data_IF_313609316181
#
_entry.id   IF_313609316181
#
_cell.length_a   1.000
_cell.length_b   1.000
_cell.length_c   1.000
_cell.angle_alpha   90.00
_cell.angle_beta   90.00
_cell.angle_gamma   90.00
#
_symmetry.space_group_name_H-M   'P 1'
#
loop_
_entity.id
_entity.type
_entity.pdbx_description
1 polymer ?
#
# COMPACT_ATOMS: atom_id res chain seq x y z
N UNK A 1 -7.25 12.15 36.30
CA UNK A 1 -5.88 12.48 36.22
C UNK A 1 -4.91 11.65 35.15
N UNK A 2 -5.95 10.67 34.44
CA UNK A 2 -5.40 9.74 33.55
C UNK A 2 -4.67 10.83 31.92
N UNK A 3 -5.31 11.63 31.90
CA UNK A 3 -5.54 12.55 30.28
C UNK A 3 -4.14 13.12 29.67
N UNK A 4 -3.02 13.57 30.87
CA UNK A 4 -1.76 14.44 30.77
C UNK A 4 -0.87 13.58 30.35
N UNK A 5 -0.67 12.00 30.86
CA UNK A 5 0.40 11.03 31.09
C UNK A 5 0.30 10.66 28.96
N UNK A 6 -0.66 10.26 28.66
CA UNK A 6 -0.69 9.63 27.68
C UNK A 6 -0.69 10.52 26.12
N UNK A 7 -1.21 11.71 26.56
CA UNK A 7 -0.52 12.67 25.50
C UNK A 7 1.17 13.29 24.96
N UNK A 8 1.90 13.05 26.78
CA UNK A 8 2.75 13.49 26.79
C UNK A 8 4.01 11.91 26.24
N UNK A 9 3.47 11.07 26.38
CA UNK A 9 4.27 9.86 25.85
C UNK A 9 3.94 9.42 24.27
N UNK A 10 2.51 10.44 23.73
CA UNK A 10 2.62 10.02 22.56
C UNK A 10 3.32 11.25 21.57
N UNK A 11 3.69 12.11 22.01
CA UNK A 11 4.43 13.16 21.50
C UNK A 11 5.77 12.84 21.44
N UNK A 12 6.48 12.34 22.69
CA UNK A 12 7.60 11.84 22.18
C UNK A 12 7.89 10.66 21.71
N UNK A 13 6.78 9.84 21.51
CA UNK A 13 7.22 8.77 20.68
C UNK A 13 7.47 9.09 19.25
N UNK A 14 6.47 10.20 18.41
CA UNK A 14 6.38 10.65 17.40
C UNK A 14 7.41 11.73 17.04
N UNK A 15 8.01 12.03 18.36
CA UNK A 15 9.58 12.96 17.81
C UNK A 15 10.65 11.60 17.80
N UNK A 16 10.37 11.15 18.55
CA UNK A 16 11.79 9.87 18.59
C UNK A 16 11.59 9.30 17.67
N UNK A 17 10.21 8.79 16.35
CA UNK A 17 10.22 8.36 15.56
C UNK A 17 10.75 9.36 14.50
N UNK A 18 10.11 10.47 14.40
CA UNK A 18 10.72 11.32 13.53
C UNK A 18 12.38 11.83 13.32
N UNK A 19 13.23 11.53 14.82
CA UNK A 19 14.40 11.86 14.73
C UNK A 19 15.08 10.49 14.73
N UNK A 20 14.36 9.00 14.69
CA UNK A 20 14.60 7.79 14.03
C UNK A 20 15.26 7.96 12.49
N UNK A 21 13.63 8.27 12.13
CA UNK A 21 13.43 8.12 10.25
C UNK A 21 13.75 9.56 9.58
N UNK A 22 13.78 10.65 10.12
CA UNK A 22 14.86 11.73 9.46
C UNK A 22 15.83 11.67 9.30
N UNK A 23 16.69 10.69 9.50
CA UNK A 23 18.44 10.95 9.54
C UNK A 23 18.71 9.88 8.54
N UNK A 24 18.03 8.86 8.01
CA UNK A 24 18.66 8.23 6.84
C UNK A 24 17.54 8.48 5.76
N UNK A 25 17.54 8.17 4.86
CA UNK A 25 17.28 7.79 3.37
C UNK A 25 16.25 6.67 3.09
N UNK A 26 14.80 6.23 2.93
CA UNK A 26 14.51 4.91 2.70
C UNK A 26 15.04 4.17 1.43
N UNK A 27 16.76 3.14 2.14
CA UNK A 27 17.33 2.93 1.05
C UNK A 27 17.02 1.46 0.63
N UNK A 28 16.24 0.88 1.23
CA UNK A 28 15.93 -0.32 1.36
C UNK A 28 14.08 -0.68 0.91
N UNK A 29 13.43 -1.95 0.50
CA UNK A 29 12.06 -2.62 1.00
C UNK A 29 11.96 -2.21 2.85
N UNK A 30 13.27 -2.62 3.11
CA UNK A 30 12.99 -2.98 4.77
C UNK A 30 13.33 -1.68 5.78
N UNK A 31 13.66 -0.92 5.16
CA UNK A 31 13.64 0.54 5.45
C UNK A 31 12.23 1.06 5.42
N UNK A 32 11.70 1.42 3.91
CA UNK A 32 10.00 1.84 3.66
C UNK A 32 9.34 0.98 4.72
N UNK A 33 9.29 -0.64 4.77
CA UNK A 33 8.49 -1.35 5.81
C UNK A 33 8.33 -0.93 7.27
N UNK A 34 9.71 -1.05 7.94
CA UNK A 34 10.07 -0.22 9.23
C UNK A 34 9.26 1.03 9.17
N UNK A 35 9.30 1.68 8.15
CA UNK A 35 8.71 3.48 8.37
C UNK A 35 7.22 3.43 8.53
N UNK A 36 6.59 2.37 7.21
CA UNK A 36 5.30 2.37 7.26
C UNK A 36 4.87 1.87 8.51
N UNK A 37 4.86 1.00 8.98
CA UNK A 37 5.02 -0.10 10.27
C UNK A 37 4.41 1.34 11.30
N UNK A 38 5.42 2.13 11.44
CA UNK A 38 5.48 2.72 13.28
C UNK A 38 4.81 4.47 12.59
N UNK A 39 5.07 4.83 11.10
CA UNK A 39 4.26 5.78 10.77
C UNK A 39 3.08 5.78 10.15
N UNK A 40 2.31 4.69 10.08
CA UNK A 40 1.12 4.72 9.40
C UNK A 40 0.45 3.80 10.07
N UNK A 41 0.58 1.91 10.05
CA UNK A 41 0.17 1.16 10.56
C UNK A 41 -0.15 0.85 11.84
N UNK A 42 0.61 1.04 12.76
CA UNK A 42 1.00 1.12 14.21
C UNK A 42 -0.39 2.48 14.47
N UNK A 43 -0.71 3.14 13.88
CA UNK A 43 -2.24 4.29 14.23
C UNK A 43 -3.29 3.84 13.59
N UNK A 44 -3.04 3.13 12.20
CA UNK A 44 -4.02 2.79 12.13
C UNK A 44 -4.87 1.57 12.71
N UNK A 45 -4.12 0.56 12.98
CA UNK A 45 -4.01 -0.58 14.27
C UNK A 45 -4.49 0.37 15.46
N UNK A 46 -4.15 1.59 15.58
CA UNK A 46 -4.59 2.27 17.21
C UNK A 46 -6.18 2.86 16.71
N UNK A 47 -6.33 3.01 15.52
CA UNK A 47 -7.72 3.72 15.31
C UNK A 47 -9.03 2.56 15.66
N UNK A 48 -8.84 1.85 14.80
CA UNK A 48 -9.11 0.35 14.18
C UNK A 48 -9.81 -0.02 15.65
N UNK A 49 -8.75 -0.07 16.51
CA UNK A 49 -8.82 -1.16 17.80
C UNK A 49 -9.65 -0.27 18.70
N UNK A 50 -9.64 1.20 18.92
CA UNK A 50 -10.92 2.17 19.40
C UNK A 50 -12.03 1.91 18.76
N UNK A 51 -12.35 2.13 17.33
CA UNK A 51 -13.46 1.73 16.90
C UNK A 51 -14.38 0.48 16.85
N UNK A 52 -13.60 -0.87 16.94
CA UNK A 52 -14.12 -1.84 17.73
C UNK A 52 -14.65 -1.92 19.02
N UNK A 53 -14.14 -0.98 19.92
CA UNK A 53 -15.11 -0.78 21.28
C UNK A 53 -16.27 0.17 21.10
N UNK A 54 -17.20 0.49 19.76
CA UNK A 54 -17.89 1.01 19.57
C UNK A 54 -18.87 0.19 18.92
N UNK A 55 -19.63 -0.40 19.20
CA UNK A 55 -20.49 -1.28 18.91
C UNK A 55 -21.39 -0.78 17.32
N UNK A 56 -21.74 0.15 17.31
CA UNK A 56 -22.35 0.43 16.04
C UNK A 56 -20.98 0.96 14.78
N UNK A 57 -20.24 1.41 15.49
CA UNK A 57 -19.12 1.42 14.25
C UNK A 57 -18.25 0.15 13.72
N UNK A 58 -18.21 -0.73 14.60
CA UNK A 58 -18.05 -2.21 14.88
C UNK A 58 -19.04 -2.92 13.73
N UNK A 59 -20.31 -2.47 13.94
CA UNK A 59 -21.01 -3.14 12.73
C UNK A 59 -20.98 -2.43 11.22
N UNK A 60 -21.07 -0.75 11.64
CA UNK A 60 -20.87 -0.31 10.47
C UNK A 60 -20.14 -0.82 9.29
N UNK A 61 -18.88 -0.79 9.84
CA UNK A 61 -17.67 -0.63 9.12
C UNK A 61 -17.19 -2.38 9.07
N UNK A 62 -18.11 -3.07 9.44
CA UNK A 62 -17.61 -4.62 9.52
C UNK A 62 -16.16 -4.72 10.01
N UNK A 63 -15.87 -4.12 11.44
CA UNK A 63 -14.44 -4.21 11.75
C UNK A 63 -13.84 -5.25 12.14
N UNK A 64 -14.69 -7.00 12.51
CA UNK A 64 -14.36 -7.79 13.27
C UNK A 64 -13.80 -7.29 14.44
N UNK A 65 -13.01 -7.95 15.30
CA UNK A 65 -11.89 -7.96 16.10
C UNK A 65 -10.40 -7.04 15.69
N UNK A 66 -10.67 -6.38 14.73
CA UNK A 66 -9.48 -5.55 14.33
C UNK A 66 -8.90 -5.81 13.11
N UNK A 67 -8.18 -5.75 13.08
CA UNK A 67 -6.86 -5.57 12.08
C UNK A 67 -5.46 -5.79 11.99
N UNK A 68 -4.87 -6.89 11.19
CA UNK A 68 -3.80 -6.91 11.48
C UNK A 68 -2.85 -6.76 10.24
N UNK A 69 -1.69 -6.13 10.35
CA UNK A 69 -0.85 -6.06 9.16
C UNK A 69 0.47 -7.23 8.61
N UNK A 70 0.40 -8.03 7.98
CA UNK A 70 1.07 -9.22 7.52
C UNK A 70 2.20 -9.01 6.43
N UNK A 71 3.67 -9.64 6.17
CA UNK A 71 4.51 -9.37 5.34
C UNK A 71 4.76 -11.22 5.10
N UNK A 72 4.21 -11.85 4.17
CA UNK A 72 3.98 -12.82 3.88
C UNK A 72 5.63 -13.39 3.69
N UNK A 73 6.76 -12.69 3.90
CA UNK A 73 7.78 -13.54 4.02
C UNK A 73 7.83 -14.59 4.66
N UNK A 74 6.76 -14.33 5.78
CA UNK A 74 6.80 -15.00 7.19
C UNK A 74 5.41 -16.46 7.30
N UNK A 75 4.64 -15.71 6.13
CA UNK A 75 3.41 -17.21 5.93
C UNK A 75 3.90 -18.31 4.98
N UNK A 76 4.34 -18.95 5.91
CA UNK A 76 4.21 -20.22 5.60
C UNK A 76 3.30 -20.77 5.25
N UNK A 77 3.23 -21.10 4.08
CA UNK A 77 1.93 -22.64 3.45
C UNK A 77 2.88 -23.31 4.20
N UNK A 78 2.22 -24.14 5.38
CA UNK A 78 2.44 -25.57 5.53
C UNK A 78 1.45 -26.55 4.30
N UNK A 79 2.88 -26.54 3.27
CA UNK A 79 1.60 -27.16 2.46
C UNK A 79 2.40 -28.85 2.58
N UNK A 80 1.24 -29.11 3.05
CA UNK A 80 1.11 -30.87 3.87
C UNK A 80 1.62 -31.42 2.39
N UNK A 81 3.10 -32.09 2.77
CA UNK A 81 3.78 -32.87 1.69
C UNK A 81 2.96 -34.05 1.03
N UNK A 82 1.39 -33.92 0.58
CA UNK A 82 0.76 -35.56 0.28
C UNK A 82 -0.05 -35.07 -0.75
N UNK A 83 0.40 -34.15 -1.42
CA UNK A 83 -0.17 -33.81 -2.82
C UNK A 83 0.50 -33.46 -3.81
N UNK A 84 1.01 -34.60 -4.66
CA UNK A 84 2.22 -33.96 -5.58
C UNK A 84 0.93 -34.21 -7.11
N UNK A 85 0.14 -32.73 -6.68
CA UNK A 85 0.05 -32.42 -8.45
C UNK A 85 1.50 -32.01 -9.08
N UNK A 86 1.65 -32.47 -10.74
CA UNK A 86 2.65 -31.92 -10.90
C UNK A 86 2.47 -30.87 -12.26
N UNK A 87 2.28 -29.69 -11.84
CA UNK A 87 2.52 -28.46 -12.76
C UNK A 87 2.59 -26.98 -12.40
N UNK A 88 2.65 -26.73 -11.12
CA UNK A 88 2.81 -25.36 -10.51
C UNK A 88 4.33 -25.23 -10.24
N UNK A 89 5.03 -24.12 -10.61
CA UNK A 89 6.48 -23.80 -10.59
C UNK A 89 6.51 -23.46 -9.03
N UNK A 90 7.34 -23.75 -7.90
CA UNK A 90 7.66 -22.97 -6.83
C UNK A 90 7.19 -21.90 -6.89
N UNK A 91 6.05 -21.04 -6.27
CA UNK A 91 5.76 -19.66 -6.35
C UNK A 91 7.03 -18.96 -6.06
N UNK A 92 7.59 -17.96 -6.36
CA UNK A 92 8.43 -17.09 -5.73
C UNK A 92 7.29 -16.11 -5.75
N UNK A 93 6.61 -16.06 -4.07
CA UNK A 93 5.97 -15.10 -3.60
C UNK A 93 6.41 -13.87 -3.82
N UNK A 94 6.40 -12.85 -3.98
CA UNK A 94 7.33 -11.41 -4.11
C UNK A 94 6.77 -11.08 -2.83
N UNK A 95 7.29 -9.99 -2.02
CA UNK A 95 7.59 -9.61 -0.68
C UNK A 95 5.85 -8.93 -0.40
N UNK A 96 4.61 -9.98 -0.15
CA UNK A 96 2.99 -9.05 -0.56
C UNK A 96 2.80 -9.22 0.83
N UNK A 97 2.92 -7.34 0.97
CA UNK A 97 2.23 -6.87 2.09
C UNK A 97 1.07 -7.24 2.41
N UNK A 98 0.09 -7.35 3.36
CA UNK A 98 -1.43 -7.30 3.30
C UNK A 98 -2.14 -6.93 4.47
N UNK A 99 -2.99 -6.44 4.41
CA UNK A 99 -3.69 -6.25 5.88
C UNK A 99 -5.14 -7.38 5.91
N UNK A 100 -5.46 -7.82 6.62
CA UNK A 100 -6.50 -9.07 7.30
C UNK A 100 -7.14 -8.34 8.18
N UNK A 101 -8.88 -8.51 8.03
CA UNK A 101 -9.61 -8.78 9.07
C UNK A 101 -9.49 -9.93 10.13
N UNK A 102 -9.20 -9.15 11.21
CA UNK A 102 -9.16 -10.57 12.44
C UNK A 102 -10.97 -10.82 12.87
N UNK A 103 -11.29 -11.69 12.52
CA UNK A 103 -12.30 -12.25 13.20
C UNK A 103 -12.15 -13.58 14.73
N UNK A 104 -13.09 -13.55 15.01
CA UNK A 104 -12.62 -15.05 16.22
C UNK A 104 -12.49 -16.38 15.90
N UNK A 105 -12.99 -16.68 14.37
CA UNK A 105 -12.49 -18.28 13.98
C UNK A 105 -11.87 -17.69 12.67
N UNK A 106 -11.63 -16.98 12.24
CA UNK A 106 -11.29 -16.86 10.65
C UNK A 106 -10.18 -15.59 10.68
N UNK A 107 -9.95 -15.32 9.84
CA UNK A 107 -8.94 -14.18 9.27
C UNK A 107 -8.98 -14.29 7.48
N UNK A 108 -9.51 -12.43 7.18
CA UNK A 108 -10.03 -12.54 5.93
C UNK A 108 -8.98 -11.32 5.03
N UNK A 109 -8.31 -11.61 4.58
CA UNK A 109 -7.75 -10.82 3.71
C UNK A 109 -8.66 -9.91 2.63
N UNK A 110 -8.25 -8.30 3.40
CA UNK A 110 -9.01 -7.41 2.99
C UNK A 110 -8.50 -6.37 1.66
N UNK A 111 -6.82 -6.47 1.43
CA UNK A 111 -6.29 -5.97 0.53
C UNK A 111 -4.63 -6.71 0.72
N UNK A 112 -4.11 -6.09 -0.63
CA UNK A 112 -2.47 -6.66 -0.81
C UNK A 112 -2.25 -5.19 -0.89
N UNK A 113 -0.99 -4.94 -1.06
CA UNK A 113 0.33 -3.89 -0.94
C UNK A 113 1.71 -3.96 -1.64
N UNK A 114 2.45 -3.25 -2.30
CA UNK A 114 3.39 -2.95 -2.79
C UNK A 114 4.37 -2.21 -2.43
N UNK A 115 5.52 -2.32 -1.76
CA UNK A 115 6.73 -1.61 -1.23
C UNK A 115 7.78 -1.34 -2.06
N UNK A 116 7.59 -0.34 -2.65
CA UNK A 116 9.02 0.42 -3.37
C UNK A 116 9.42 1.60 -2.94
N UNK A 117 10.97 1.39 -2.60
CA UNK A 117 11.57 2.72 -1.81
C UNK A 117 11.65 3.45 -2.83
N UNK A 118 11.59 5.22 -2.63
CA UNK A 118 11.74 6.20 -3.53
C UNK A 118 12.67 5.99 -4.65
N UNK A 119 14.01 5.40 -4.09
CA UNK A 119 15.45 5.40 -5.19
C UNK A 119 14.74 3.85 -6.25
N UNK A 120 14.03 3.28 -5.98
CA UNK A 120 13.34 1.96 -7.16
C UNK A 120 12.46 2.68 -7.67
N UNK A 121 11.32 3.57 -7.25
CA UNK A 121 10.36 4.14 -7.46
C UNK A 121 10.04 5.79 -7.16
N UNK A 122 10.46 6.66 -7.87
CA UNK A 122 10.53 7.90 -7.40
C UNK A 122 9.06 8.85 -7.59
N UNK A 123 8.90 9.73 -6.71
CA UNK A 123 7.18 10.66 -6.96
C UNK A 123 7.20 10.84 -8.47
N UNK A 124 8.47 11.04 -8.87
CA UNK A 124 8.63 11.71 -10.53
C UNK A 124 8.33 10.49 -11.33
N UNK A 125 8.61 9.58 -11.29
CA UNK A 125 8.15 8.60 -11.83
C UNK A 125 7.01 8.16 -11.89
N UNK A 126 6.14 8.24 -10.67
CA UNK A 126 4.76 7.97 -10.21
C UNK A 126 4.51 8.96 -11.60
N UNK A 127 4.38 10.53 -11.37
CA UNK A 127 3.79 11.51 -12.15
C UNK A 127 4.16 11.82 -13.35
N UNK A 128 5.38 11.11 -14.00
CA UNK A 128 5.39 10.73 -15.50
C UNK A 128 4.72 9.78 -16.06
N UNK A 129 4.80 8.73 -15.41
CA UNK A 129 4.36 7.12 -15.62
C UNK A 129 3.50 6.95 -15.82
N UNK A 130 2.41 7.14 -14.48
CA UNK A 130 0.76 6.83 -14.41
C UNK A 130 0.23 7.87 -15.88
N UNK A 131 -0.55 7.38 -16.52
CA UNK A 131 -1.12 8.20 -17.53
C UNK A 131 -2.50 7.29 -17.86
N UNK A 132 -3.37 7.70 -18.24
CA UNK A 132 -4.10 6.32 -18.88
C UNK A 132 -3.48 6.31 -20.53
N UNK A 133 -3.77 4.57 -20.15
CA UNK A 133 -2.92 4.36 -21.78
C UNK A 133 -3.66 2.84 -22.05
N UNK A 134 -3.32 2.49 -23.74
CA UNK A 134 -3.97 0.73 -23.42
C UNK A 134 -2.57 0.25 -23.37
N UNK A 135 -2.14 -0.15 -21.67
CA UNK A 135 -1.10 -1.05 -21.45
C UNK A 135 -0.38 -2.09 -21.95
N UNK A 136 -1.15 -2.68 -22.36
CA UNK A 136 -0.26 -3.62 -23.27
C UNK A 136 0.48 -3.30 -24.67
N UNK A 137 -0.51 -1.97 -25.17
CA UNK A 137 0.39 -1.73 -26.77
C UNK A 137 1.26 -1.00 -26.38
N UNK A 138 1.33 0.02 -24.98
CA UNK A 138 2.17 1.18 -24.70
C UNK A 138 3.51 0.76 -23.96
N UNK A 139 3.08 -0.61 -22.79
CA UNK A 139 4.18 -0.94 -22.20
C UNK A 139 5.00 -2.16 -22.22
N UNK A 140 3.91 -3.15 -22.88
CA UNK A 140 4.53 -4.55 -22.95
C UNK A 140 4.70 -4.55 -24.40
N UNK A 141 4.37 -4.58 -25.73
CA UNK A 141 4.76 -4.63 -26.76
C UNK A 141 4.89 -3.48 -27.45
N UNK A 142 5.62 -2.29 -26.85
CA UNK A 142 6.68 -0.82 -27.60
C UNK A 142 7.36 -1.56 -29.17
N UNK A 143 6.65 -0.64 -29.69
CA UNK A 143 7.02 -0.90 -31.27
C UNK A 143 8.83 -0.33 -31.65
N UNK A 144 9.32 0.72 -30.37
CA UNK A 144 10.59 1.08 -31.04
C UNK A 144 11.41 1.49 -29.18
N UNK A 145 11.87 1.40 -29.10
CA UNK A 145 12.43 2.62 -27.82
C UNK A 145 12.97 4.20 -28.63
N UNK A 146 12.55 4.85 -27.71
CA UNK A 146 12.82 6.58 -28.19
C UNK A 146 14.04 7.01 -28.17
N UNK A 147 14.68 7.31 -29.05
CA UNK A 147 15.75 8.19 -29.04
C UNK A 147 15.92 9.27 -28.45
N UNK A 148 14.96 10.33 -28.36
CA UNK A 148 15.31 11.55 -27.62
C UNK A 148 15.40 11.60 -26.40
N UNK A 149 15.78 11.72 -25.82
CA UNK A 149 16.58 11.78 -24.50
C UNK A 149 14.60 12.24 -23.57
N UNK A 150 13.97 13.31 -23.92
CA UNK A 150 12.75 13.53 -23.03
C UNK A 150 11.92 12.54 -23.10
N UNK A 151 11.72 11.67 -24.27
CA UNK A 151 11.32 10.44 -24.29
C UNK A 151 11.22 9.31 -24.01
N UNK A 152 12.93 9.42 -24.15
CA UNK A 152 13.01 7.76 -23.20
C UNK A 152 12.91 8.34 -21.96
N UNK A 153 13.31 9.14 -21.08
CA UNK A 153 12.76 9.36 -19.34
C UNK A 153 11.42 9.15 -19.77
N UNK A 154 9.98 9.89 -20.55
CA UNK A 154 9.32 9.43 -20.24
C UNK A 154 8.75 7.35 -20.14
N UNK A 155 9.44 7.17 -21.72
CA UNK A 155 9.29 5.57 -21.80
C UNK A 155 9.70 4.92 -20.55
N UNK A 156 10.92 5.17 -20.23
CA UNK A 156 11.56 4.44 -19.01
C UNK A 156 10.70 4.60 -17.48
N UNK A 157 10.13 5.56 -17.36
CA UNK A 157 9.09 6.06 -16.31
C UNK A 157 7.88 4.87 -16.38
N UNK A 158 7.41 4.65 -17.70
CA UNK A 158 6.32 4.09 -18.02
C UNK A 158 6.56 2.56 -17.71
N UNK A 159 7.76 2.12 -18.62
CA UNK A 159 8.27 0.38 -18.07
C UNK A 159 8.43 0.14 -16.83
N UNK A 160 8.88 1.16 -15.94
CA UNK A 160 9.27 1.08 -14.71
C UNK A 160 7.69 0.59 -13.39
N UNK A 161 7.24 1.77 -13.68
CA UNK A 161 5.95 2.10 -13.54
C UNK A 161 4.73 0.46 -13.77
N UNK A 162 4.98 0.63 -15.08
CA UNK A 162 3.99 -0.59 -15.26
C UNK A 162 4.47 -2.25 -15.20
N UNK A 163 5.77 -2.22 -14.90
CA UNK A 163 6.20 -3.50 -13.87
C UNK A 163 5.76 -3.77 -12.93
N UNK A 164 5.50 -2.57 -11.78
CA UNK A 164 5.27 -2.63 -10.83
C UNK A 164 3.89 -2.90 -10.35
N UNK A 165 2.97 -1.63 -11.71
CA UNK A 165 1.55 -2.46 -11.86
C UNK A 165 1.12 -3.49 -12.04
N UNK A 166 2.37 -4.09 -12.43
CA UNK A 166 1.81 -5.57 -13.44
C UNK A 166 1.94 -6.84 -11.84
N UNK A 167 2.80 -6.90 -11.33
CA UNK A 167 3.38 -7.06 -10.04
C UNK A 167 1.97 -7.19 -9.35
N UNK A 168 1.09 -6.29 -9.06
CA UNK A 168 0.32 -5.47 -8.21
C UNK A 168 -0.97 -6.42 -7.81
N UNK A 169 -1.13 -6.18 -9.66
CA UNK A 169 -2.40 -6.74 -10.55
C UNK A 169 -2.11 -7.98 -10.09
N UNK A 170 -1.40 -8.76 -10.86
CA UNK A 170 -1.23 -9.92 -10.51
C UNK A 170 -1.51 -10.62 -9.41
N UNK A 171 -1.00 -9.96 -7.83
CA UNK A 171 -1.26 -10.04 -6.55
C UNK A 171 -2.66 -10.47 -6.54
N UNK A 172 -3.22 -9.10 -6.52
CA UNK A 172 -4.80 -8.85 -6.93
C UNK A 172 -5.82 -10.00 -7.42
N UNK A 173 -5.69 -9.89 -8.58
CA UNK A 173 -6.01 -11.33 -9.37
C UNK A 173 -5.76 -12.62 -8.48
N UNK A 174 -4.66 -12.67 -8.07
CA UNK A 174 -4.35 -14.13 -7.18
C UNK A 174 -5.18 -14.29 -6.06
N UNK A 175 -5.00 -13.50 -5.23
CA UNK A 175 -6.13 -12.66 -3.69
C UNK A 175 -7.14 -13.01 -3.55
N UNK A 176 -8.15 -12.61 -5.34
CA UNK A 176 -9.25 -12.03 -4.90
C UNK A 176 -9.61 -10.74 -5.24
N UNK A 177 -9.00 -9.94 -4.76
CA UNK A 177 -8.91 -8.43 -4.24
C UNK A 177 -9.07 -7.32 -4.97
N UNK A 178 -10.41 -6.40 -4.97
CA UNK A 178 -10.74 -5.56 -6.17
C UNK A 178 -9.66 -4.38 -5.95
N UNK A 179 -9.17 -4.05 -4.58
CA UNK A 179 -8.34 -3.16 -4.23
C UNK A 179 -7.43 -3.12 -3.89
N UNK A 180 -6.16 -2.24 -4.14
CA UNK A 180 -4.70 -2.11 -3.43
C UNK A 180 -3.66 -0.77 -3.50
N UNK A 181 -3.18 -0.91 -2.83
CA UNK A 181 -2.18 0.36 -3.41
C UNK A 181 -0.84 -0.04 -3.38
N UNK A 182 -0.10 0.60 -3.93
CA UNK A 182 1.50 0.90 -4.01
C UNK A 182 2.10 2.08 -2.58
N UNK A 183 3.12 2.39 -2.40
CA UNK A 183 3.83 2.98 -1.54
C UNK A 183 5.06 3.03 -1.75
N UNK A 184 5.35 4.08 -1.94
CA UNK A 184 7.22 4.50 -2.14
C UNK A 184 7.86 5.41 -0.66
N UNK A 185 6.60 5.49 0.54
CA UNK A 185 7.19 6.42 1.97
C UNK A 185 7.15 7.89 1.51
N UNK A 186 6.72 8.18 0.42
CA UNK A 186 6.44 9.58 -0.38
C UNK A 186 5.05 9.99 -0.73
N UNK A 187 4.74 9.07 -1.52
CA UNK A 187 3.12 8.90 -2.05
C UNK A 187 2.22 7.55 -2.09
N UNK A 188 1.50 7.27 -2.49
CA UNK A 188 1.02 6.39 -2.53
C UNK A 188 0.30 6.39 -4.34
N UNK A 189 -0.39 5.25 -4.19
CA UNK A 189 -1.34 4.69 -5.89
C UNK A 189 -2.41 4.21 -5.02
N UNK A 190 -3.60 4.63 -5.25
CA UNK A 190 -4.61 3.37 -5.30
C UNK A 190 -5.26 2.80 -6.20
N UNK A 191 -5.02 1.12 -6.10
CA UNK A 191 -5.62 0.87 -7.11
C UNK A 191 -6.45 -0.13 -7.39
N UNK A 192 -7.84 -0.30 -7.93
CA UNK A 192 -8.88 -0.94 -8.21
C UNK A 192 -9.07 -1.58 -9.43
N UNK A 193 -9.88 -2.67 -9.34
CA UNK A 193 -9.93 -3.63 -10.39
C UNK A 193 -11.53 -3.66 -10.17
N UNK A 194 -12.38 -3.42 -11.19
CA UNK A 194 -13.61 -3.74 -11.32
C UNK A 194 -14.33 -5.19 -11.71
N UNK A 195 -15.07 -5.22 -10.72
CA UNK A 195 -15.43 -6.50 -11.02
C UNK A 195 -16.14 -6.88 -12.25
N UNK A 196 -17.23 -6.15 -12.89
CA UNK A 196 -17.72 -6.37 -14.43
C UNK A 196 -16.64 -6.72 -15.56
N UNK A 197 -14.94 -5.39 -15.28
CA UNK A 197 -14.41 -5.51 -16.29
C UNK A 197 -12.13 -5.72 -15.07
N UNK A 198 -12.28 -6.91 -14.93
CA UNK A 198 -11.11 -7.01 -14.76
C UNK A 198 -9.85 -6.55 -16.03
N UNK A 199 -10.22 -6.87 -17.17
CA UNK A 199 -9.43 -6.45 -18.23
C UNK A 199 -8.79 -4.63 -17.93
N UNK A 200 -9.36 -3.70 -16.81
CA UNK A 200 -8.89 -2.72 -16.67
C UNK A 200 -8.44 -2.26 -15.46
N UNK A 201 -7.10 -1.40 -15.04
CA UNK A 201 -6.83 -0.87 -13.63
C UNK A 201 -7.20 0.33 -13.26
N UNK A 202 -7.65 0.94 -12.88
CA UNK A 202 -7.88 2.33 -12.23
C UNK A 202 -7.06 2.55 -11.20
N UNK A 203 -6.47 3.61 -11.24
CA UNK A 203 -5.84 4.19 -10.56
C UNK A 203 -5.89 5.53 -10.00
N UNK A 204 -5.23 5.94 -8.39
CA UNK A 204 -5.20 7.24 -7.75
C UNK A 204 -4.15 7.54 -7.61
N UNK A 205 -3.39 8.65 -7.72
CA UNK A 205 -2.14 9.06 -7.29
C UNK A 205 -2.12 10.23 -5.95
N UNK A 206 -1.82 9.96 -4.93
CA UNK A 206 -2.12 10.47 -4.07
C UNK A 206 -0.53 10.91 -3.55
N UNK A 207 0.00 12.16 -3.42
CA UNK A 207 0.92 12.55 -2.16
C UNK A 207 0.49 13.40 -1.06
N UNK A 208 0.78 12.87 0.02
CA UNK A 208 -0.03 13.45 1.29
C UNK A 208 0.82 14.55 1.77
N UNK A 209 2.13 14.93 1.23
CA UNK A 209 2.92 16.10 1.60
C UNK A 209 1.95 17.34 0.78
N UNK A 210 1.78 17.06 -0.33
CA UNK A 210 0.88 17.99 -0.89
C UNK A 210 -0.66 18.38 -1.32
N UNK A 211 -0.69 16.64 -0.70
CA UNK A 211 -2.54 16.93 -0.42
C UNK A 211 -3.05 17.82 0.96
N UNK A 212 -2.28 17.67 1.73
CA UNK A 212 -2.43 18.49 3.15
C UNK A 212 -2.19 19.74 2.82
N UNK A 213 -3.22 20.83 2.82
CA UNK A 213 -3.14 22.28 2.84
C UNK A 213 -3.39 22.65 3.98
N UNK A 214 -2.35 22.31 5.21
CA UNK A 214 -2.10 23.36 6.50
C UNK A 214 -2.95 24.29 6.92
N UNK A 215 -2.97 25.51 5.64
CA UNK A 215 -3.89 26.39 5.33
C UNK A 215 -5.58 26.72 5.22
N UNK A 216 -5.71 25.17 4.85
CA UNK A 216 -7.25 25.08 4.80
C UNK A 216 -7.68 24.08 5.90
N UNK A 217 -8.80 25.01 6.84
CA UNK A 217 -9.46 24.26 7.91
C UNK A 217 -10.67 22.87 7.09
N UNK A 218 -10.76 22.86 5.83
CA UNK A 218 -11.44 21.56 4.92
C UNK A 218 -10.52 20.54 4.68
N UNK A 219 -8.97 20.87 5.02
CA UNK A 219 -8.21 19.91 4.49
C UNK A 219 -8.39 18.84 5.86
N UNK A 220 -8.59 18.81 6.92
CA UNK A 220 -8.28 18.01 8.02
C UNK A 220 -9.89 17.05 7.52
N UNK A 221 -10.83 17.29 6.90
CA UNK A 221 -12.76 16.96 6.95
C UNK A 221 -12.18 16.10 5.42
N UNK A 222 -11.24 16.08 4.77
CA UNK A 222 -10.75 14.77 3.69
C UNK A 222 -9.28 14.22 4.15
N UNK A 223 -9.68 12.41 3.61
CA UNK A 223 -8.59 11.85 3.74
C UNK A 223 -7.45 11.91 2.82
N UNK A 224 -6.86 12.91 3.61
CA UNK A 224 -5.45 13.13 2.73
C UNK A 224 -4.11 13.09 3.66
N UNK A 225 -4.28 12.24 4.87
CA UNK A 225 -3.17 11.67 5.17
C UNK A 225 -3.02 10.18 4.99
N UNK A 226 -1.49 9.86 5.01
CA UNK A 226 -1.25 8.66 4.71
C UNK A 226 -2.21 7.51 5.56
N UNK A 227 -2.59 7.32 6.96
CA UNK A 227 -2.82 6.78 8.07
C UNK A 227 -4.70 7.08 7.49
N UNK A 228 -5.46 8.36 7.42
CA UNK A 228 -6.84 8.15 6.45
C UNK A 228 -6.69 7.34 5.43
N UNK A 229 -6.15 7.61 4.47
CA UNK A 229 -6.01 6.73 3.38
C UNK A 229 -5.78 5.01 3.11
N UNK A 230 -4.60 4.81 4.47
CA UNK A 230 -4.84 3.19 4.63
C UNK A 230 -5.93 2.43 5.59
N UNK A 231 -6.63 3.93 6.48
CA UNK A 231 -7.88 3.13 6.91
C UNK A 231 -8.85 2.89 6.02
N UNK A 232 -8.79 3.34 4.94
CA UNK A 232 -9.99 3.36 3.95
C UNK A 232 -9.70 1.62 3.08
N UNK A 233 -9.04 0.73 3.78
CA UNK A 233 -8.36 -0.63 2.90
C UNK A 233 -8.81 -1.38 4.56
N UNK A 234 -9.18 -1.02 5.70
CA UNK A 234 -8.98 -1.64 6.99
C UNK A 234 -9.92 -2.07 7.05
#
# INVERSE_FOLDING_TARGET
MGGLRSQTTNNLRREDIGRRFGRQPLSSEQDLESYERFAVEDHVHGVITELCKIPEARQEFRLGNGVRFDNHADALDEVDPSEEEPSIPPRSRPDQFCIHRVDDNTTTLLTTIEYKPPHKLSVENLRVGLRPMNFYETVVKPDTVPVDEAEKLRYNAEQLIGSVLTQEYHAMLQEGVGNSYIINGLAQVLLHIPYDDPSTLFYYPCEPNMDVRVEDDQSFQQPNTAIARCCAFA
#
